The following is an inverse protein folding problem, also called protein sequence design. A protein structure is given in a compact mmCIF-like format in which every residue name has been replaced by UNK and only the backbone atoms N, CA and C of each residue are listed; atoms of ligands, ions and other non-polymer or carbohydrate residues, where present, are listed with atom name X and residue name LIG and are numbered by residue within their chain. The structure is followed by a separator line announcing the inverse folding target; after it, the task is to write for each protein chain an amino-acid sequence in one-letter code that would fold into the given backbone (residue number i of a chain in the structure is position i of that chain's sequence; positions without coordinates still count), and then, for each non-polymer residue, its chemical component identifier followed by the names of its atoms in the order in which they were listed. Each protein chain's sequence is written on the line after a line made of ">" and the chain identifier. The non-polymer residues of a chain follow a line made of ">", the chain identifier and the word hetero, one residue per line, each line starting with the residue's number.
data_IF_465551456046
#
_entry.id   IF_465551456046
#
_cell.length_a   1.000
_cell.length_b   1.000
_cell.length_c   1.000
_cell.angle_alpha   90.00
_cell.angle_beta   90.00
_cell.angle_gamma   90.00
#
_symmetry.space_group_name_H-M   'P 1'
#
loop_
_entity.id
_entity.type
_entity.pdbx_description
1 polymer ?
#
# COMPACT_ATOMS: atom_id res chain seq x y z
N UNK A 1 36.85 -6.26 30.35
CA UNK A 1 36.57 -5.00 29.61
C UNK A 1 34.94 -5.54 29.02
N UNK A 2 34.61 -4.26 29.23
CA UNK A 2 32.69 -4.76 29.10
C UNK A 2 32.22 -3.81 27.25
N UNK A 3 32.55 -4.75 26.73
CA UNK A 3 32.06 -4.22 25.19
C UNK A 3 31.13 -3.47 25.24
N UNK A 4 31.31 -1.88 25.00
CA UNK A 4 30.14 -1.14 24.68
C UNK A 4 29.34 -1.65 23.22
N UNK A 5 28.08 -2.13 23.53
CA UNK A 5 27.53 -2.95 22.78
C UNK A 5 26.89 -1.55 22.03
N UNK A 6 27.45 -1.08 20.74
CA UNK A 6 27.12 0.15 20.17
C UNK A 6 25.74 -0.63 19.42
N UNK A 7 24.43 0.17 20.38
CA UNK A 7 23.34 0.21 19.66
C UNK A 7 23.40 0.90 18.29
N UNK A 8 22.89 0.05 17.20
CA UNK A 8 22.36 0.87 16.13
C UNK A 8 21.48 2.07 16.54
N UNK A 9 21.67 2.87 15.61
CA UNK A 9 20.27 3.78 15.81
C UNK A 9 20.07 3.92 14.84
N UNK A 10 18.32 3.42 14.38
CA UNK A 10 17.49 3.18 13.29
C UNK A 10 16.36 4.96 13.46
N UNK A 11 16.45 5.32 12.63
CA UNK A 11 15.45 6.66 11.98
C UNK A 11 14.62 6.10 10.92
N UNK A 12 13.71 7.06 11.80
CA UNK A 12 12.39 7.39 10.07
C UNK A 12 12.57 8.87 9.76
N UNK A 13 12.91 8.48 8.18
CA UNK A 13 13.60 9.58 7.54
C UNK A 13 12.25 10.38 6.66
N UNK A 14 11.19 9.23 6.40
CA UNK A 14 10.17 9.77 5.48
C UNK A 14 9.18 9.22 5.86
N UNK A 15 7.69 9.84 5.76
CA UNK A 15 6.31 9.38 5.91
C UNK A 15 5.42 8.92 4.61
N UNK A 16 4.76 8.23 4.48
CA UNK A 16 3.96 8.49 3.47
C UNK A 16 2.34 7.65 3.76
N UNK A 17 1.14 8.49 3.97
CA UNK A 17 0.03 7.80 3.74
C UNK A 17 -0.69 8.00 3.48
N UNK A 18 -2.29 7.37 3.18
CA UNK A 18 -3.36 7.77 2.28
C UNK A 18 -4.32 6.94 3.20
N UNK A 19 -5.81 7.86 3.67
CA UNK A 19 -6.37 7.09 4.59
C UNK A 19 -7.68 8.17 4.26
N UNK A 20 -8.35 7.88 5.16
CA UNK A 20 -10.02 8.36 5.51
C UNK A 20 -9.82 9.29 5.47
N UNK A 21 -9.11 10.08 5.94
CA UNK A 21 -8.97 11.73 6.68
C UNK A 21 -8.00 12.67 6.03
N UNK A 22 -7.87 11.91 4.77
CA UNK A 22 -6.42 12.81 4.00
C UNK A 22 -5.80 11.72 3.13
N UNK A 23 -5.16 12.62 1.78
CA UNK A 23 -4.69 11.64 0.88
C UNK A 23 -3.16 11.71 0.95
N UNK A 24 -2.70 12.63 1.73
CA UNK A 24 -1.06 12.59 2.33
C UNK A 24 -0.91 12.56 3.49
N UNK A 25 0.19 12.24 4.07
CA UNK A 25 0.73 12.49 5.68
C UNK A 25 0.35 13.97 6.32
N UNK A 26 0.28 15.32 5.75
CA UNK A 26 0.40 16.45 6.47
C UNK A 26 -1.51 16.86 6.54
N UNK A 27 -2.02 16.24 5.48
CA UNK A 27 -3.46 16.55 5.85
C UNK A 27 -3.91 15.64 6.33
N UNK A 28 -3.53 14.76 6.47
CA UNK A 28 -4.05 13.42 7.31
C UNK A 28 -3.88 13.54 8.95
N UNK A 29 -2.55 14.09 8.94
CA UNK A 29 -2.16 14.84 10.58
C UNK A 29 -2.76 16.00 11.00
N UNK A 30 -3.46 16.53 10.39
CA UNK A 30 -3.58 18.00 10.29
C UNK A 30 -5.67 18.00 10.81
N UNK A 31 -5.85 16.74 9.83
CA UNK A 31 -7.16 16.22 10.10
C UNK A 31 -7.48 15.37 11.66
N UNK A 32 -6.18 14.74 12.26
CA UNK A 32 -6.29 13.86 13.27
C UNK A 32 -6.43 14.68 14.67
N UNK A 33 -5.51 15.90 14.05
CA UNK A 33 -5.45 17.01 15.55
C UNK A 33 -6.56 17.52 15.69
N UNK A 34 -7.33 17.67 14.80
CA UNK A 34 -8.93 18.12 14.50
C UNK A 34 -10.22 17.54 15.77
N UNK A 35 -9.40 16.16 15.29
CA UNK A 35 -10.67 15.28 15.80
C UNK A 35 -11.55 14.86 14.77
N UNK A 36 -11.11 15.14 13.35
CA UNK A 36 -11.96 14.43 12.08
C UNK A 36 -12.16 13.18 12.06
N UNK A 37 -13.19 12.96 11.70
CA UNK A 37 -13.82 10.93 11.75
C UNK A 37 -13.97 10.86 10.15
N UNK A 38 -12.97 10.08 9.53
CA UNK A 38 -13.15 9.17 8.13
C UNK A 38 -14.26 8.12 8.23
N UNK A 39 -15.04 7.99 9.17
CA UNK A 39 -16.13 6.46 9.40
C UNK A 39 -16.63 7.41 8.25
N UNK A 40 -17.78 6.80 7.46
CA UNK A 40 -19.06 7.42 6.85
C UNK A 40 -19.73 6.11 6.44
N UNK A 41 -21.43 6.95 6.47
CA UNK A 41 -22.06 5.79 5.82
C UNK A 41 -21.81 5.64 4.37
N UNK A 42 -21.77 4.00 3.96
CA UNK A 42 -21.58 3.26 2.99
C UNK A 42 -22.96 3.35 2.18
N UNK A 43 -23.42 4.48 1.24
CA UNK A 43 -24.19 4.48 0.44
C UNK A 43 -24.44 3.61 -0.72
N UNK A 44 -23.93 2.67 -0.50
CA UNK A 44 -23.36 1.23 -1.95
C UNK A 44 -25.02 0.42 -1.83
N UNK A 45 -25.63 0.06 -3.24
CA UNK A 45 -26.88 -0.29 -3.09
C UNK A 45 -27.00 -1.91 -2.45
N UNK A 46 -25.48 -2.88 -2.66
CA UNK A 46 -25.52 -4.16 -2.05
C UNK A 46 -25.41 -3.86 -0.49
N UNK A 47 -25.14 -2.77 0.06
CA UNK A 47 -25.28 -2.90 1.57
C UNK A 47 -26.89 -2.76 1.93
N UNK A 48 -27.96 -2.64 1.14
CA UNK A 48 -29.65 -2.90 1.39
C UNK A 48 -29.78 -4.23 1.10
N UNK A 49 -29.48 -4.87 -0.38
CA UNK A 49 -29.25 -5.78 -0.89
C UNK A 49 -29.40 -7.02 -0.20
N UNK A 50 -27.89 -7.04 0.42
CA UNK A 50 -27.31 -7.79 1.32
C UNK A 50 -27.68 -7.78 3.01
N UNK A 51 -28.94 -7.02 3.25
CA UNK A 51 -29.15 -6.75 4.51
C UNK A 51 -28.28 -6.49 5.32
N UNK A 52 -26.95 -6.01 4.97
CA UNK A 52 -25.96 -5.49 6.22
C UNK A 52 -25.95 -5.21 7.42
N UNK A 53 -25.39 -5.83 8.33
CA UNK A 53 -25.93 -5.07 9.80
C UNK A 53 -24.32 -3.79 10.22
N UNK A 54 -23.90 -4.15 9.16
CA UNK A 54 -22.68 -2.51 9.29
C UNK A 54 -23.14 -1.70 8.24
N UNK A 55 -23.40 -0.62 8.27
CA UNK A 55 -23.06 0.10 6.83
C UNK A 55 -22.53 1.80 7.30
N UNK A 56 -21.38 1.74 8.13
CA UNK A 56 -20.30 2.90 8.20
C UNK A 56 -18.59 2.01 7.98
N UNK A 57 -17.80 2.72 7.31
CA UNK A 57 -16.66 2.02 7.06
C UNK A 57 -15.87 3.67 7.01
N UNK A 58 -14.50 3.32 7.15
CA UNK A 58 -13.15 4.23 6.81
C UNK A 58 -12.86 3.93 5.10
N UNK A 59 -13.36 4.86 4.44
CA UNK A 59 -13.13 4.84 2.80
C UNK A 59 -11.69 6.09 2.57
N UNK A 60 -11.18 5.74 1.70
CA UNK A 60 -10.19 6.56 1.86
C UNK A 60 -10.78 7.81 1.40
N UNK A 61 -10.45 8.82 1.88
CA UNK A 61 -10.30 10.51 1.59
C UNK A 61 -10.70 10.68 -0.07
N UNK A 62 -9.55 10.01 -0.30
CA UNK A 62 -8.76 10.31 -2.08
C UNK A 62 -9.50 9.02 -3.00
N UNK A 63 -9.88 8.49 -4.13
CA UNK A 63 -9.70 7.46 -4.56
C UNK A 63 -8.39 7.42 -5.12
N UNK A 64 -7.70 5.87 -4.97
CA UNK A 64 -6.62 5.96 -5.39
C UNK A 64 -5.85 6.11 -6.75
N UNK A 65 -7.53 5.48 -7.51
CA UNK A 65 -6.97 5.84 -9.14
C UNK A 65 -6.50 7.15 -9.52
N UNK A 66 -7.20 8.03 -8.79
CA UNK A 66 -7.19 9.84 -8.87
C UNK A 66 -5.62 10.40 -8.41
N UNK A 67 -5.06 9.57 -7.82
CA UNK A 67 -4.06 9.99 -7.17
C UNK A 67 -2.32 10.37 -8.15
N UNK A 68 -2.24 11.70 -8.31
CA UNK A 68 -1.08 11.74 -9.30
C UNK A 68 0.31 10.93 -8.94
N UNK A 69 0.07 10.61 -8.10
CA UNK A 69 1.00 9.31 -7.31
C UNK A 69 1.06 8.17 -8.55
N UNK A 70 0.00 8.14 -8.97
CA UNK A 70 -0.09 6.73 -9.95
C UNK A 70 0.10 6.65 -11.23
N UNK A 71 0.04 6.53 -12.13
CA UNK A 71 -0.14 6.18 -13.26
C UNK A 71 -1.59 5.55 -13.90
N UNK A 72 -1.90 6.17 -15.09
CA UNK A 72 -2.98 5.20 -15.37
C UNK A 72 -2.86 4.01 -15.63
N UNK A 73 -1.43 3.18 -16.08
CA UNK A 73 -1.00 1.80 -15.99
C UNK A 73 -1.42 1.15 -14.64
N UNK A 74 -0.54 2.04 -13.83
CA UNK A 74 -0.36 1.18 -12.57
C UNK A 74 -1.67 0.95 -12.28
N UNK A 75 -2.62 1.91 -12.20
CA UNK A 75 -3.71 2.18 -11.06
C UNK A 75 -4.69 0.83 -11.94
N UNK A 76 -4.24 0.36 -13.20
CA UNK A 76 -5.38 -0.85 -14.25
C UNK A 76 -3.96 -2.12 -13.78
N UNK A 77 -3.26 -1.78 -13.06
CA UNK A 77 -1.66 -3.13 -13.50
C UNK A 77 -1.89 -3.56 -11.78
N UNK A 78 -2.38 -3.33 -10.74
CA UNK A 78 -2.07 -3.43 -9.28
C UNK A 78 -3.26 -3.48 -8.45
N UNK A 79 -3.96 -4.17 -7.70
CA UNK A 79 -4.89 -4.13 -6.74
C UNK A 79 -4.71 -2.97 -5.90
N UNK A 80 -6.37 -2.93 -6.00
CA UNK A 80 -6.34 -1.62 -4.86
C UNK A 80 -5.29 -1.33 -3.81
N UNK A 81 -4.94 -2.21 -2.82
CA UNK A 81 -3.96 -2.41 -1.86
C UNK A 81 -2.15 -2.27 -2.39
N UNK A 82 -2.47 -2.66 -3.76
CA UNK A 82 -1.01 -2.28 -4.38
C UNK A 82 -0.91 -0.79 -4.60
N UNK A 83 -1.98 0.04 -5.24
CA UNK A 83 -1.92 0.76 -5.44
C UNK A 83 -1.72 1.91 -4.23
N UNK A 84 -2.21 1.44 -3.05
CA UNK A 84 -1.83 2.13 -1.69
C UNK A 84 -0.57 2.05 -1.39
N UNK A 85 -0.30 1.03 -1.31
CA UNK A 85 1.37 0.74 -1.31
C UNK A 85 2.34 1.67 -1.95
N UNK A 86 1.97 2.00 -3.42
CA UNK A 86 2.79 2.35 -4.08
C UNK A 86 2.22 4.45 -3.33
N UNK A 87 1.17 4.81 -3.58
CA UNK A 87 1.10 5.86 -3.23
C UNK A 87 1.73 6.17 -2.02
N UNK A 88 1.79 5.47 -1.24
CA UNK A 88 2.59 5.84 0.73
C UNK A 88 3.65 6.04 0.18
N UNK A 89 4.38 4.66 -0.30
CA UNK A 89 5.87 4.29 -0.78
C UNK A 89 6.63 5.99 -1.40
N UNK A 90 5.96 6.37 -2.53
CA UNK A 90 6.29 7.62 -3.22
C UNK A 90 6.07 8.73 -2.49
N UNK A 91 5.21 9.00 -1.13
CA UNK A 91 5.06 9.88 -0.28
C UNK A 91 6.42 9.91 0.49
N UNK A 92 6.31 9.06 1.14
CA UNK A 92 7.61 8.61 2.15
C UNK A 92 9.34 8.63 1.34
N UNK A 93 9.35 8.50 0.55
CA UNK A 93 10.50 8.35 -0.72
C UNK A 93 10.79 10.10 -1.17
N UNK A 94 9.90 10.76 -1.40
CA UNK A 94 9.74 12.32 -1.36
C UNK A 94 10.02 12.80 0.13
N UNK A 95 9.33 12.65 0.98
CA UNK A 95 9.25 13.04 2.58
C UNK A 95 10.95 13.09 2.82
N UNK A 96 11.45 12.06 2.78
CA UNK A 96 12.67 11.40 3.46
C UNK A 96 14.36 12.37 2.21
N UNK A 97 13.58 12.95 1.69
CA UNK A 97 14.48 14.12 0.44
C UNK A 97 15.15 13.54 -0.52
N UNK A 98 14.58 12.39 -1.35
CA UNK A 98 15.40 11.91 -2.12
C UNK A 98 14.33 12.20 -3.32
N UNK A 99 14.65 12.44 -4.70
CA UNK A 99 14.28 12.76 -5.33
C UNK A 99 14.02 11.60 -6.97
N UNK A 100 12.82 11.86 -6.87
CA UNK A 100 12.01 11.08 -8.30
C UNK A 100 11.70 9.72 -7.82
N UNK A 101 10.39 8.81 -8.33
CA UNK A 101 10.07 7.50 -8.05
C UNK A 101 11.19 6.78 -8.94
N UNK A 102 11.41 7.37 -10.01
CA UNK A 102 12.31 6.81 -11.32
C UNK A 102 13.67 6.12 -11.09
N UNK A 103 14.38 6.36 -12.05
CA UNK A 103 16.24 5.79 -12.01
C UNK A 103 17.01 7.02 -11.55
N UNK A 104 16.60 7.78 -11.84
CA UNK A 104 17.34 9.10 -11.49
C UNK A 104 17.81 9.08 -9.88
N UNK A 105 16.85 8.87 -9.15
CA UNK A 105 16.90 8.64 -7.26
C UNK A 105 18.04 7.46 -7.71
N UNK A 106 18.05 6.45 -8.25
CA UNK A 106 18.71 5.72 -7.50
C UNK A 106 20.55 5.63 -7.73
N UNK A 107 20.70 6.68 -8.10
CA UNK A 107 22.33 7.25 -8.21
C UNK A 107 22.75 7.33 -5.99
N UNK A 108 21.51 8.16 -5.60
CA UNK A 108 21.57 8.27 -4.41
C UNK A 108 21.44 7.26 -3.46
N UNK A 109 21.19 6.05 -3.61
CA UNK A 109 20.58 4.81 -2.59
C UNK A 109 21.34 3.59 -3.32
N UNK A 110 22.00 3.04 -2.87
CA UNK A 110 22.22 1.85 -2.72
C UNK A 110 21.68 1.09 -2.99
N UNK A 111 21.23 0.16 -4.27
CA UNK A 111 19.91 -0.84 -4.24
C UNK A 111 20.64 -1.69 -3.84
N UNK A 112 21.46 -2.06 -3.55
CA UNK A 112 21.53 -3.56 -3.04
C UNK A 112 22.07 -3.44 -1.38
N UNK A 113 21.66 -2.49 -0.63
CA UNK A 113 20.97 -2.01 0.50
C UNK A 113 19.84 -1.76 0.77
N UNK A 114 19.33 -1.37 -0.67
CA UNK A 114 17.63 -0.46 -0.33
C UNK A 114 16.42 -2.11 -0.08
N UNK A 115 15.85 -2.21 1.07
CA UNK A 115 15.18 -2.93 1.00
C UNK A 115 13.62 -2.86 1.59
N UNK A 116 12.55 -3.97 1.10
CA UNK A 116 11.14 -3.44 1.30
C UNK A 116 10.41 -4.25 2.60
N UNK A 117 9.53 -3.78 3.48
CA UNK A 117 9.18 -4.62 4.46
C UNK A 117 7.56 -4.15 4.40
N UNK A 118 7.17 -4.82 4.19
CA UNK A 118 5.68 -4.67 3.73
C UNK A 118 4.30 -5.56 4.60
N UNK A 119 3.62 -4.81 5.39
CA UNK A 119 2.20 -5.62 6.11
C UNK A 119 1.49 -5.24 5.61
N UNK A 120 0.62 -6.57 4.97
CA UNK A 120 -0.49 -6.81 4.43
C UNK A 120 -1.36 -7.53 5.13
N UNK A 121 -2.67 -7.46 5.63
CA UNK A 121 -3.97 -8.23 6.29
C UNK A 121 -4.13 -9.69 4.90
N UNK A 122 -4.18 -9.48 3.83
CA UNK A 122 -5.04 -10.48 2.61
C UNK A 122 -4.22 -10.45 1.73
N UNK A 123 -3.60 -8.92 1.11
CA UNK A 123 -3.27 -9.01 -0.71
C UNK A 123 -4.71 -8.67 -1.06
N UNK A 124 -4.43 -8.71 -2.61
CA UNK A 124 -5.52 -8.46 -3.41
C UNK A 124 -6.84 -9.19 -3.50
N UNK A 125 -7.59 -9.18 -2.68
CA UNK A 125 -8.66 -10.11 -2.11
C UNK A 125 -10.11 -9.72 -3.45
N UNK A 126 -9.57 -7.79 -3.49
CA UNK A 126 -10.64 -7.45 -4.48
C UNK A 126 -10.61 -8.06 -6.07
N UNK A 127 -9.07 -8.20 -6.28
CA UNK A 127 -8.24 -8.78 -7.59
C UNK A 127 -8.99 -10.21 -7.71
N UNK A 128 -8.74 -11.21 -6.59
CA UNK A 128 -9.55 -12.36 -6.47
C UNK A 128 -11.02 -12.56 -6.86
N UNK A 129 -11.94 -11.77 -6.09
CA UNK A 129 -13.42 -12.23 -6.30
C UNK A 129 -13.66 -12.02 -7.61
N UNK A 130 -13.18 -10.38 -7.89
CA UNK A 130 -13.22 -9.59 -9.74
C UNK A 130 -13.19 -10.85 -11.02
N UNK A 131 -11.96 -11.78 -10.46
CA UNK A 131 -11.44 -12.96 -11.04
C UNK A 131 -12.51 -13.92 -10.95
N UNK A 132 -13.00 -14.43 -9.98
CA UNK A 132 -13.78 -15.67 -9.86
C UNK A 132 -15.06 -15.27 -10.63
N UNK A 133 -15.67 -13.49 -10.44
CA UNK A 133 -17.03 -13.54 -11.16
C UNK A 133 -17.27 -13.43 -12.38
N UNK A 134 -15.74 -12.77 -12.73
CA UNK A 134 -15.26 -12.93 -14.32
C UNK A 134 -15.28 -13.97 -15.30
N UNK A 135 -14.35 -15.74 -14.26
CA UNK A 135 -14.52 -16.69 -14.66
C UNK A 135 -16.03 -17.38 -14.71
N UNK A 136 -17.05 -16.97 -13.80
CA UNK A 136 -18.08 -17.68 -13.60
C UNK A 136 -18.96 -16.96 -14.83
N UNK A 137 -18.95 -15.64 -15.06
CA UNK A 137 -20.41 -15.01 -16.08
C UNK A 137 -19.39 -14.97 -17.46
N UNK A 138 -18.65 -15.05 -17.50
CA UNK A 138 -17.50 -14.69 -18.87
C UNK A 138 -16.75 -15.28 -19.35
N UNK A 139 -16.40 -16.46 -18.53
CA UNK A 139 -15.64 -17.84 -18.74
C UNK A 139 -14.06 -17.31 -18.83
N UNK A 140 -13.21 -18.45 -18.64
CA UNK A 140 -11.32 -18.29 -18.14
C UNK A 140 -10.80 -17.52 -19.40
N UNK A 141 -11.19 -17.33 -20.74
CA UNK A 141 -10.76 -16.23 -21.50
C UNK A 141 -10.61 -14.86 -21.24
N UNK A 142 -11.57 -14.93 -20.50
CA UNK A 142 -12.07 -13.20 -19.95
C UNK A 142 -11.27 -12.81 -18.52
N UNK A 143 -10.97 -13.80 -17.43
CA UNK A 143 -9.84 -13.75 -16.82
C UNK A 143 -8.49 -13.42 -16.86
N UNK A 144 -7.98 -12.18 -16.72
CA UNK A 144 -6.62 -11.31 -16.97
C UNK A 144 -5.55 -12.29 -16.43
N UNK A 145 -4.21 -12.75 -17.35
CA UNK A 145 -2.93 -13.06 -17.08
C UNK A 145 -2.27 -12.45 -16.13
N UNK A 146 -2.80 -11.28 -15.12
CA UNK A 146 -2.23 -10.58 -13.90
C UNK A 146 -2.51 -10.82 -12.83
N UNK A 147 -4.00 -11.83 -13.01
CA UNK A 147 -4.46 -12.32 -11.78
C UNK A 147 -3.64 -12.35 -10.68
N UNK A 148 -3.30 -13.59 -10.98
CA UNK A 148 -2.77 -13.85 -9.89
C UNK A 148 -1.10 -13.18 -9.14
N UNK A 149 -0.47 -12.33 -9.99
CA UNK A 149 0.22 -11.63 -9.75
C UNK A 149 -0.11 -10.06 -8.44
N UNK A 150 -1.45 -10.02 -9.06
CA UNK A 150 -2.13 -8.67 -8.79
C UNK A 150 -2.99 -9.25 -7.42
N UNK A 151 -3.25 -10.61 -7.00
CA UNK A 151 -3.84 -11.37 -5.74
C UNK A 151 -2.61 -11.35 -5.09
N UNK A 152 -1.60 -11.65 -4.70
CA UNK A 152 -0.67 -11.98 -4.36
C UNK A 152 -0.20 -11.25 -2.92
N UNK A 153 -0.19 -11.43 -1.84
CA UNK A 153 -0.11 -10.67 -0.81
C UNK A 153 1.11 -9.77 -1.13
N UNK A 154 2.43 -10.62 -1.71
CA UNK A 154 3.83 -9.91 -1.86
C UNK A 154 3.39 -9.23 -3.22
N UNK A 155 2.57 -9.01 -3.36
CA UNK A 155 2.46 -8.20 -4.93
C UNK A 155 2.84 -6.96 -4.63
N UNK A 156 2.20 -6.38 -3.51
CA UNK A 156 2.85 -5.01 -2.95
C UNK A 156 4.12 -4.61 -2.68
N UNK A 157 4.72 -5.64 -1.52
CA UNK A 157 5.92 -5.59 -1.77
C UNK A 157 6.77 -5.70 -2.92
N UNK A 158 6.45 -6.45 -3.82
CA UNK A 158 7.11 -6.03 -5.20
C UNK A 158 7.12 -5.07 -5.96
N UNK A 159 5.56 -4.63 -6.08
CA UNK A 159 5.53 -2.87 -6.71
C UNK A 159 6.61 -1.80 -5.99
N UNK A 160 6.14 -2.01 -4.72
CA UNK A 160 7.11 -1.06 -4.33
C UNK A 160 8.65 -1.64 -4.18
N UNK A 161 9.13 -2.31 -4.75
CA UNK A 161 10.79 -2.64 -4.43
C UNK A 161 10.81 -2.48 -6.19
N UNK A 162 9.89 -2.88 -7.03
CA UNK A 162 10.51 -2.65 -8.61
C UNK A 162 10.38 -1.10 -9.04
N UNK A 163 9.57 -0.24 -7.95
CA UNK A 163 9.34 1.32 -8.40
C UNK A 163 10.59 1.95 -7.76
N UNK A 164 10.90 1.62 -6.61
CA UNK A 164 12.60 2.00 -5.77
C UNK A 164 13.68 1.03 -6.38
N UNK A 165 13.82 0.26 -7.25
CA UNK A 165 14.62 -0.47 -7.64
C UNK A 165 15.80 -1.15 -6.60
N UNK A 166 14.67 -1.58 -5.01
CA UNK A 166 15.67 -2.42 -4.23
C UNK A 166 15.85 -3.54 -4.50
N UNK A 167 16.99 -3.72 -3.93
CA UNK A 167 17.77 -5.07 -4.35
C UNK A 167 18.02 -6.14 -3.02
N UNK A 168 18.43 -5.39 -2.08
CA UNK A 168 18.33 -6.26 -0.89
C UNK A 168 17.36 -7.48 -0.12
N UNK A 169 16.37 -7.13 -0.21
CA UNK A 169 14.76 -7.73 0.36
C UNK A 169 13.19 -7.08 -0.77
N UNK A 170 12.53 -8.11 -0.68
CA UNK A 170 11.50 -7.62 -0.84
C UNK A 170 10.57 -8.60 0.13
N UNK A 171 10.16 -8.25 1.43
CA UNK A 171 9.55 -9.14 2.02
C UNK A 171 7.93 -8.86 2.58
N UNK A 172 6.84 -9.77 3.03
CA UNK A 172 5.84 -9.46 3.01
C UNK A 172 5.59 -10.17 4.66
N UNK A 173 4.85 -9.39 5.49
CA UNK A 173 4.08 -9.77 6.62
C UNK A 173 2.99 -9.89 6.45
N UNK A 174 2.28 -11.27 6.92
CA UNK A 174 0.92 -11.23 7.08
C UNK A 174 -0.29 -11.92 8.39
N UNK A 175 -0.32 -10.90 9.30
CA UNK A 175 -0.77 -11.44 11.01
C UNK A 175 -1.50 -10.34 10.79
N UNK A 176 -2.69 -10.21 10.06
CA UNK A 176 -3.93 -9.61 10.02
C UNK A 176 -3.41 -8.01 10.29
N UNK A 177 -3.79 -7.11 11.30
CA UNK A 177 -4.17 -6.11 12.07
C UNK A 177 -2.74 -6.08 12.51
N UNK A 178 -1.66 -6.80 13.10
CA UNK A 178 -0.11 -6.75 13.40
C UNK A 178 0.68 -6.25 12.01
N UNK A 179 0.09 -7.08 11.17
CA UNK A 179 1.32 -6.87 9.68
C UNK A 179 2.23 -6.03 9.81
N UNK A 180 1.90 -4.35 9.51
CA UNK A 180 2.41 -3.54 9.48
C UNK A 180 3.48 -3.52 10.62
N UNK A 181 2.91 -3.43 12.08
CA UNK A 181 3.76 -3.58 13.22
C UNK A 181 5.02 -4.68 13.14
N UNK A 182 5.04 -5.77 12.37
CA UNK A 182 5.74 -6.64 12.59
C UNK A 182 6.77 -6.54 11.32
N UNK A 183 6.07 -5.33 10.03
CA UNK A 183 6.92 -5.26 8.92
C UNK A 183 7.94 -4.38 9.55
N UNK A 184 7.71 -3.49 10.34
CA UNK A 184 8.77 -2.29 10.70
C UNK A 184 9.71 -3.04 11.87
N UNK A 185 9.38 -4.06 12.13
CA UNK A 185 10.18 -4.58 13.16
C UNK A 185 11.24 -5.41 12.26
N UNK A 186 11.00 -5.82 11.57
CA UNK A 186 11.27 -7.02 10.13
C UNK A 186 12.78 -5.77 9.68
N UNK A 187 12.28 -4.42 9.30
CA UNK A 187 13.00 -3.52 8.36
C UNK A 187 14.07 -2.87 9.20
#
# INVERSE_FOLDING_TARGET
>A
QESVKMSRKVLVTGLGATTPIGGDVPTTWANALKGVSGITKIDEPWVEEYSLPVYIAGRLAEPAHESERLTKVEAKRLDPSGQLALIAAREAWEDAGFSGSDAESAEEVDPLRTGVAFGTGIGGVWTLLDAWDTLREKGPRRVLPMTVPMLMPNGNAAAVSMNLKARAAAQTVVSACASSTEAMELG
#
